data_IF_507817183020
#
_entry.id   IF_507817183020
#
_cell.length_a   1.000
_cell.length_b   1.000
_cell.length_c   1.000
_cell.angle_alpha   90.00
_cell.angle_beta   90.00
_cell.angle_gamma   90.00
#
_symmetry.space_group_name_H-M   'P 1'
#
loop_
_entity.id
_entity.type
_entity.pdbx_description
1 polymer ?
#
# COMPACT_ATOMS: atom_id res chain seq x y z
N UNK A 1 -22.92 18.02 0.12
CA UNK A 1 -21.98 18.25 -1.49
C UNK A 1 -21.12 17.04 -1.00
N UNK A 2 -20.92 16.00 -2.14
CA UNK A 2 -20.30 14.92 -2.38
C UNK A 2 -19.65 14.58 -3.63
N UNK A 3 -18.21 15.18 -4.49
CA UNK A 3 -18.56 14.97 -5.65
C UNK A 3 -18.71 13.81 -6.34
N UNK A 4 -19.79 13.86 -7.44
CA UNK A 4 -20.26 12.41 -8.12
C UNK A 4 -18.93 11.98 -9.11
N UNK A 5 -18.86 10.80 -8.47
CA UNK A 5 -18.48 9.82 -9.30
C UNK A 5 -19.21 9.77 -10.50
N UNK A 6 -19.04 9.82 -11.93
CA UNK A 6 -19.50 9.72 -12.95
C UNK A 6 -18.34 8.71 -13.90
N UNK A 7 -18.64 7.84 -14.12
CA UNK A 7 -18.08 6.99 -15.38
C UNK A 7 -18.31 5.68 -15.08
N UNK A 8 -18.84 5.24 -16.32
CA UNK A 8 -18.75 3.26 -16.21
C UNK A 8 -19.40 2.68 -15.78
N UNK A 9 -20.64 2.91 -16.31
CA UNK A 9 -21.78 1.42 -16.43
C UNK A 9 -21.39 0.07 -15.56
N UNK A 10 -21.52 0.14 -14.25
CA UNK A 10 -20.90 -1.15 -13.33
C UNK A 10 -21.74 -1.30 -12.56
N UNK A 11 -22.19 -2.49 -11.83
CA UNK A 11 -22.91 -2.69 -10.73
C UNK A 11 -22.66 -3.46 -9.79
N UNK A 12 -22.69 -2.75 -8.44
CA UNK A 12 -21.65 -3.54 -7.90
C UNK A 12 -22.82 -4.34 -6.52
N UNK A 13 -22.78 -5.20 -6.73
CA UNK A 13 -23.09 -6.40 -5.82
C UNK A 13 -23.11 -6.55 -4.27
N UNK A 14 -23.22 -5.85 -3.10
CA UNK A 14 -23.12 -6.64 -1.81
C UNK A 14 -24.08 -7.20 -1.51
N UNK A 15 -23.96 -8.63 -0.82
CA UNK A 15 -25.07 -9.48 -0.38
C UNK A 15 -24.85 -9.49 1.18
N UNK A 16 -25.48 -8.77 1.33
CA UNK A 16 -26.02 -8.27 2.95
C UNK A 16 -26.88 -9.10 3.82
N UNK A 17 -26.58 -10.40 4.43
CA UNK A 17 -27.13 -11.46 5.15
C UNK A 17 -27.99 -10.41 6.25
N UNK A 18 -29.87 -11.31 6.59
CA UNK A 18 -30.81 -10.71 6.86
C UNK A 18 -30.45 -9.40 8.26
N UNK A 19 -29.65 -10.69 9.01
CA UNK A 19 -29.13 -9.99 10.68
C UNK A 19 -28.16 -8.90 10.49
N UNK A 20 -27.53 -8.75 9.54
CA UNK A 20 -26.14 -7.74 9.43
C UNK A 20 -27.08 -5.80 8.34
N UNK A 21 -28.03 -6.37 8.20
CA UNK A 21 -28.96 -5.20 7.82
C UNK A 21 -29.25 -4.17 8.74
N UNK A 22 -29.11 -4.65 10.49
CA UNK A 22 -28.70 -3.97 11.53
C UNK A 22 -27.99 -3.25 11.93
N UNK A 23 -26.44 -3.66 11.54
CA UNK A 23 -25.71 -3.51 11.19
C UNK A 23 -24.90 -2.12 10.55
N UNK A 24 -25.48 -1.58 9.22
CA UNK A 24 -25.28 -0.34 8.87
C UNK A 24 -25.98 0.68 8.69
N UNK A 25 -25.67 1.41 8.88
CA UNK A 25 -26.21 2.95 9.33
C UNK A 25 -27.27 3.33 8.64
N UNK A 26 -28.12 3.70 8.28
CA UNK A 26 -29.29 4.41 6.95
C UNK A 26 -28.50 5.61 6.12
N UNK A 27 -27.39 6.16 6.66
CA UNK A 27 -26.24 6.80 6.08
C UNK A 27 -25.30 6.32 5.41
N UNK A 28 -25.10 4.92 5.61
CA UNK A 28 -24.34 4.29 4.58
C UNK A 28 -24.47 3.76 3.80
N UNK A 29 -24.60 4.30 2.44
CA UNK A 29 -24.86 3.95 0.95
C UNK A 29 -24.16 2.62 0.82
N UNK A 30 -24.32 1.45 1.14
CA UNK A 30 -24.06 -0.07 0.23
C UNK A 30 -24.86 -0.24 -1.00
N UNK A 31 -24.49 -0.44 -2.45
CA UNK A 31 -25.74 -0.63 -3.20
C UNK A 31 -25.32 -2.00 -3.40
N UNK A 32 -26.53 -2.97 -3.26
CA UNK A 32 -26.98 -4.12 -3.17
C UNK A 32 -27.83 -4.01 -4.41
N UNK A 33 -27.40 -4.92 -5.42
CA UNK A 33 -28.41 -6.19 -6.60
C UNK A 33 -28.52 -7.35 -6.15
N UNK A 34 -29.73 -7.81 -6.09
CA UNK A 34 -29.40 -9.62 -6.21
C UNK A 34 -29.81 -10.11 -7.66
N UNK A 35 -29.89 -11.67 -8.03
CA UNK A 35 -30.31 -12.27 -8.69
C UNK A 35 -31.06 -13.64 -8.59
N UNK A 36 -32.35 -13.72 -8.93
CA UNK A 36 -32.78 -14.86 -8.88
C UNK A 36 -32.46 -16.16 -8.92
N UNK A 37 -32.57 -17.20 -8.96
CA UNK A 37 -31.81 -18.97 -8.82
C UNK A 37 -31.88 -19.51 -10.02
N UNK A 38 -32.02 -18.83 -11.33
CA UNK A 38 -31.85 -18.48 -12.51
C UNK A 38 -31.47 -17.86 -13.03
N UNK A 39 -31.04 -16.35 -12.30
CA UNK A 39 -29.81 -15.75 -12.80
C UNK A 39 -30.01 -14.20 -12.76
N UNK A 40 -31.30 -13.91 -13.21
CA UNK A 40 -32.12 -12.71 -13.52
C UNK A 40 -31.90 -11.84 -12.12
N UNK A 41 -31.99 -10.35 -12.92
CA UNK A 41 -32.39 -9.33 -10.95
C UNK A 41 -33.80 -9.32 -10.87
N UNK A 42 -34.12 -9.21 -9.61
CA UNK A 42 -35.62 -8.73 -9.10
C UNK A 42 -35.31 -7.69 -8.26
N UNK A 43 -36.31 -6.32 -8.83
CA UNK A 43 -36.46 -4.93 -8.62
C UNK A 43 -36.54 -4.86 -7.21
N UNK A 44 -36.09 -4.69 -6.62
CA UNK A 44 -36.25 -3.53 -5.52
C UNK A 44 -35.98 -1.66 -6.45
N UNK A 45 -37.00 -0.62 -5.92
CA UNK A 45 -36.96 -0.02 -6.77
C UNK A 45 -35.54 0.72 -6.61
N UNK A 46 -35.21 1.47 -7.83
CA UNK A 46 -34.29 2.68 -8.25
C UNK A 46 -32.79 2.70 -8.51
N UNK A 47 -31.77 1.90 -8.84
CA UNK A 47 -30.93 2.63 -9.56
C UNK A 47 -30.91 2.95 -11.39
N UNK A 48 -31.55 3.58 -11.75
CA UNK A 48 -31.80 3.46 -13.41
C UNK A 48 -29.97 4.23 -13.55
N UNK A 49 -29.20 3.19 -14.57
CA UNK A 49 -28.23 4.08 -14.88
C UNK A 49 -28.96 4.29 -16.81
N UNK A 50 -28.58 4.99 -17.58
CA UNK A 50 -28.85 4.87 -18.83
C UNK A 50 -28.28 4.59 -19.70
N UNK A 51 -28.60 4.01 -20.80
CA UNK A 51 -28.16 3.50 -22.17
C UNK A 51 -27.26 2.24 -22.56
N UNK A 52 -28.05 1.37 -22.74
CA UNK A 52 -27.25 0.32 -23.83
C UNK A 52 -26.07 -0.11 -23.81
N UNK A 53 -25.87 -1.71 -24.20
CA UNK A 53 -24.64 -2.23 -24.19
C UNK A 53 -23.74 -3.38 -23.65
N UNK A 54 -23.46 -4.04 -23.99
CA UNK A 54 -23.35 -5.34 -23.65
C UNK A 54 -22.70 -5.76 -21.67
N UNK A 55 -22.84 -7.15 -21.40
CA UNK A 55 -22.92 -7.09 -20.06
C UNK A 55 -21.51 -6.52 -19.16
N UNK A 56 -22.36 -5.54 -18.02
CA UNK A 56 -22.01 -4.94 -17.10
C UNK A 56 -21.18 -6.05 -16.32
N UNK A 57 -19.64 -5.53 -16.34
CA UNK A 57 -18.74 -5.95 -14.87
C UNK A 57 -19.47 -6.02 -13.49
N UNK A 58 -19.95 -7.05 -13.07
CA UNK A 58 -20.13 -7.03 -11.81
C UNK A 58 -18.85 -7.20 -10.60
N UNK A 59 -19.09 -7.21 -9.10
CA UNK A 59 -18.11 -7.68 -8.40
C UNK A 59 -18.79 -8.42 -7.16
N UNK A 60 -18.95 -9.24 -7.05
CA UNK A 60 -19.39 -10.04 -5.59
C UNK A 60 -18.20 -10.26 -4.34
N UNK A 61 -19.11 -9.02 -3.35
CA UNK A 61 -18.70 -9.26 -2.01
C UNK A 61 -19.40 -10.48 -1.28
N UNK A 62 -18.70 -11.34 -0.90
CA UNK A 62 -19.34 -12.46 0.64
C UNK A 62 -19.25 -11.82 1.58
N UNK A 63 -20.39 -11.10 2.40
CA UNK A 63 -20.25 -11.02 3.53
C UNK A 63 -21.42 -12.14 4.57
N UNK A 64 -19.92 -12.15 5.41
CA UNK A 64 -21.16 -13.77 6.76
C UNK A 64 -22.02 -12.86 7.22
N UNK A 65 -22.10 -13.56 7.91
CA UNK A 65 -23.61 -13.56 9.30
C UNK A 65 -22.85 -13.44 10.10
N UNK A 66 -22.83 -11.71 10.73
CA UNK A 66 -22.16 -10.90 12.00
C UNK A 66 -22.72 -10.90 13.26
N UNK A 67 -22.48 -10.54 14.11
CA UNK A 67 -23.12 -10.29 15.54
C UNK A 67 -22.36 -8.49 15.58
N UNK A 68 -23.19 -7.63 16.45
CA UNK A 68 -22.77 -6.24 16.74
C UNK A 68 -20.92 -6.52 16.87
N UNK A 69 -20.22 -5.00 16.64
CA UNK A 69 -18.60 -5.33 17.00
C UNK A 69 -17.99 -6.03 16.90
N UNK A 70 -18.14 -7.44 15.88
CA UNK A 70 -17.02 -8.19 14.99
C UNK A 70 -16.94 -7.53 14.19
N UNK A 71 -15.48 -7.67 13.82
CA UNK A 71 -14.24 -7.53 13.14
C UNK A 71 -13.87 -8.46 11.86
N UNK A 72 -14.01 -8.04 10.61
CA UNK A 72 -13.84 -8.73 9.43
C UNK A 72 -12.59 -8.36 9.05
N UNK A 73 -11.97 -9.73 7.87
CA UNK A 73 -10.63 -9.78 7.40
C UNK A 73 -11.23 -10.09 5.76
N UNK A 74 -10.54 -9.43 5.06
CA UNK A 74 -11.00 -9.38 3.27
C UNK A 74 -10.15 -10.76 3.10
N UNK A 75 -10.67 -11.62 2.06
CA UNK A 75 -10.00 -12.25 1.05
C UNK A 75 -10.01 -11.96 -0.10
N UNK A 76 -9.37 -12.45 -1.10
CA UNK A 76 -9.69 -11.48 -2.51
C UNK A 76 -9.03 -13.01 -3.34
N UNK A 77 -10.11 -13.22 -3.85
CA UNK A 77 -9.95 -14.45 -5.25
C UNK A 77 -10.46 -14.44 -6.53
N UNK A 78 -9.22 -14.02 -7.49
CA UNK A 78 -9.95 -13.32 -8.96
C UNK A 78 -10.80 -12.75 -9.68
N UNK A 79 -11.24 -11.90 -8.85
CA UNK A 79 -12.31 -10.63 -8.73
C UNK A 79 -13.45 -10.73 -8.29
N UNK A 80 -13.37 -11.82 -6.84
CA UNK A 80 -14.33 -11.85 -5.81
C UNK A 80 -13.72 -11.37 -4.73
N UNK A 81 -14.74 -10.61 -3.60
CA UNK A 81 -14.39 -10.28 -1.96
C UNK A 81 -15.06 -11.60 -1.14
N UNK A 82 -14.30 -11.80 -0.46
CA UNK A 82 -14.56 -12.44 0.80
C UNK A 82 -13.99 -12.22 2.28
N UNK A 83 -15.29 -11.56 2.81
CA UNK A 83 -14.63 -11.16 4.08
C UNK A 83 -15.45 -12.41 5.06
N UNK A 84 -14.21 -12.17 6.52
CA UNK A 84 -14.26 -13.49 7.20
C UNK A 84 -14.12 -13.07 8.67
N UNK A 85 -15.14 -13.44 9.80
CA UNK A 85 -14.24 -12.71 10.89
C UNK A 85 -13.32 -13.20 11.35
N UNK A 86 -12.76 -11.99 12.27
CA UNK A 86 -11.10 -11.74 12.47
C UNK A 86 -10.90 -10.83 13.44
N UNK A 87 -9.82 -11.04 14.51
CA UNK A 87 -9.68 -10.34 15.46
C UNK A 87 -9.30 -9.00 15.47
N UNK A 88 -8.31 -9.45 14.07
CA UNK A 88 -7.49 -7.74 13.62
C UNK A 88 -8.43 -7.59 12.40
N UNK A 89 -9.39 -7.79 12.09
CA UNK A 89 -10.39 -7.23 10.45
C UNK A 89 -10.57 -5.82 11.00
N UNK A 90 -11.28 -5.41 9.58
CA UNK A 90 -12.03 -3.96 9.92
C UNK A 90 -13.02 -4.04 10.64
N UNK A 91 -13.70 -3.36 10.88
CA UNK A 91 -15.31 -2.45 11.71
C UNK A 91 -16.28 -3.20 10.14
N UNK A 92 -17.35 -3.70 10.51
CA UNK A 92 -18.05 -4.28 9.27
C UNK A 92 -18.46 -3.25 8.38
N UNK A 93 -18.45 -1.96 8.50
CA UNK A 93 -19.04 -1.04 6.89
C UNK A 93 -17.90 -0.80 6.24
N UNK A 94 -16.74 -0.50 6.98
CA UNK A 94 -15.16 -0.37 6.67
C UNK A 94 -14.48 -1.86 5.62
N UNK A 95 -15.04 -3.25 6.31
CA UNK A 95 -14.70 -3.83 5.88
C UNK A 95 -15.62 -4.11 4.70
N UNK A 96 -16.45 -4.11 4.61
CA UNK A 96 -17.43 -3.94 3.50
C UNK A 96 -17.09 -2.88 1.74
N UNK A 97 -16.97 -2.17 2.60
CA UNK A 97 -16.00 -0.64 1.89
C UNK A 97 -14.99 -1.03 0.95
N UNK A 98 -14.18 -1.57 2.00
CA UNK A 98 -12.19 -1.98 1.44
C UNK A 98 -12.68 -3.52 0.36
N UNK A 99 -13.48 -4.17 0.78
CA UNK A 99 -13.95 -5.22 -0.02
C UNK A 99 -14.68 -5.00 -1.64
N UNK A 100 -15.18 -3.81 -1.52
CA UNK A 100 -16.18 -3.21 -2.89
C UNK A 100 -14.72 -2.56 -3.58
N UNK A 101 -14.16 -1.97 -3.35
CA UNK A 101 -13.10 -1.08 -3.85
C UNK A 101 -12.49 -2.38 -4.34
N UNK A 102 -11.26 -3.36 -3.53
CA UNK A 102 -10.11 -4.08 -3.73
C UNK A 102 -10.73 -5.25 -4.99
N UNK A 103 -12.35 -5.28 -4.48
CA UNK A 103 -12.82 -6.34 -6.04
C UNK A 103 -12.70 -5.72 -7.35
N UNK A 104 -13.20 -4.54 -7.43
CA UNK A 104 -13.80 -3.58 -8.25
C UNK A 104 -12.33 -3.08 -8.85
N UNK A 105 -10.88 -2.77 -8.55
CA UNK A 105 -10.02 -2.91 -8.55
C UNK A 105 -9.29 -3.93 -9.53
N UNK A 106 -9.55 -5.13 -9.11
CA UNK A 106 -9.36 -6.23 -9.65
C UNK A 106 -9.62 -6.14 -11.15
N UNK A 107 -10.98 -5.98 -11.82
CA UNK A 107 -11.83 -5.99 -12.39
C UNK A 107 -11.25 -4.92 -13.40
N UNK A 108 -11.15 -4.07 -13.28
CA UNK A 108 -11.50 -2.98 -13.89
C UNK A 108 -9.82 -2.14 -13.83
N UNK A 109 -9.59 -1.79 -12.76
CA UNK A 109 -8.20 -1.17 -12.15
C UNK A 109 -6.84 -1.49 -13.76
N UNK A 110 -6.00 0.09 -14.01
CA UNK A 110 -5.27 -0.53 -14.85
C UNK A 110 -4.07 -1.17 -14.00
N UNK A 111 -4.07 -1.48 -12.69
CA UNK A 111 -3.10 -2.15 -12.24
C UNK A 111 -3.44 -3.88 -12.08
N UNK A 112 -4.39 -3.87 -12.50
CA UNK A 112 -4.94 -5.30 -12.64
C UNK A 112 -4.32 -6.25 -13.26
N UNK A 113 -3.79 -7.99 -12.68
CA UNK A 113 -2.47 -8.72 -12.75
C UNK A 113 -1.44 -8.04 -12.74
N UNK A 114 -0.78 -7.20 -12.08
CA UNK A 114 0.29 -6.73 -11.67
C UNK A 114 0.52 -6.92 -10.39
N UNK A 115 1.54 -8.03 -10.20
CA UNK A 115 2.34 -8.32 -8.34
C UNK A 115 2.77 -7.03 -8.67
N UNK A 116 2.91 -6.20 -7.23
CA UNK A 116 3.38 -4.90 -6.84
C UNK A 116 4.26 -5.42 -4.79
N UNK A 117 5.04 -5.24 -5.09
CA UNK A 117 6.13 -5.28 -3.80
C UNK A 117 6.04 -3.76 -3.00
N UNK A 118 5.27 -3.65 -1.55
CA UNK A 118 5.36 -2.22 -0.96
C UNK A 118 6.27 -2.61 0.00
N UNK A 119 7.30 -1.87 0.66
CA UNK A 119 8.05 -1.73 1.61
C UNK A 119 7.64 -0.34 2.35
N UNK A 120 7.17 -0.62 3.89
CA UNK A 120 6.73 0.49 4.37
C UNK A 120 7.45 0.14 6.33
N UNK A 121 7.15 1.23 7.02
CA UNK A 121 7.82 1.55 8.52
C UNK A 121 9.17 2.17 8.43
N UNK A 122 9.82 1.66 9.43
CA UNK A 122 11.51 2.32 9.70
C UNK A 122 12.23 0.96 10.41
N UNK A 123 13.20 0.68 9.46
CA UNK A 123 13.65 -0.39 10.11
C UNK A 123 14.12 -0.23 11.65
N UNK A 124 14.16 -1.65 12.24
CA UNK A 124 15.13 -1.90 13.50
C UNK A 124 16.38 -2.54 13.73
N UNK A 125 17.60 -1.52 13.82
CA UNK A 125 18.51 -2.65 13.98
C UNK A 125 19.23 -2.91 15.52
N UNK A 126 19.15 -4.00 15.70
CA UNK A 126 19.10 -4.69 17.20
C UNK A 126 20.53 -4.13 17.61
N UNK A 127 20.73 -3.42 18.71
CA UNK A 127 21.88 -3.58 19.57
C UNK A 127 22.55 -4.76 20.76
N UNK A 128 21.19 -4.76 21.50
CA UNK A 128 20.72 -6.09 22.03
C UNK A 128 19.51 -6.96 22.42
N UNK A 129 18.77 -7.49 22.81
CA UNK A 129 17.63 -8.36 22.81
C UNK A 129 16.67 -7.49 23.36
N UNK A 130 17.02 -6.11 23.68
CA UNK A 130 15.82 -5.24 24.29
C UNK A 130 15.83 -4.21 23.45
N UNK A 131 17.07 -3.09 23.01
CA UNK A 131 17.05 -2.08 22.69
C UNK A 131 17.56 -2.28 20.87
N UNK A 132 17.27 -1.21 20.12
CA UNK A 132 17.20 -1.23 18.63
C UNK A 132 17.51 0.33 18.45
N UNK A 133 18.11 0.60 17.31
CA UNK A 133 18.33 1.99 16.53
C UNK A 133 17.48 1.85 15.41
N UNK A 134 16.47 2.96 14.99
CA UNK A 134 15.51 3.22 14.55
C UNK A 134 15.12 4.70 13.72
N UNK A 135 13.98 4.85 12.85
CA UNK A 135 13.81 6.38 12.66
C UNK A 135 12.59 6.41 12.71
N UNK A 136 12.05 7.71 12.40
CA UNK A 136 10.82 7.85 12.34
C UNK A 136 9.77 7.76 11.48
N UNK A 137 10.23 6.75 10.85
CA UNK A 137 9.14 6.67 9.74
C UNK A 137 7.83 5.62 10.57
N UNK A 138 6.48 6.55 10.47
CA UNK A 138 5.61 5.79 10.65
C UNK A 138 4.65 4.64 10.42
N UNK A 139 5.64 4.38 8.38
CA UNK A 139 4.88 3.10 8.14
C UNK A 139 3.30 4.09 7.06
N UNK A 140 3.08 5.39 7.69
CA UNK A 140 1.19 5.88 6.54
C UNK A 140 1.94 6.01 5.32
N UNK A 141 3.13 6.25 4.99
CA UNK A 141 3.17 6.31 3.02
C UNK A 141 3.21 4.94 2.55
N UNK A 142 3.30 4.02 2.62
CA UNK A 142 3.74 2.94 2.49
C UNK A 142 2.39 2.23 2.51
N UNK A 143 1.67 2.37 3.44
CA UNK A 143 0.11 1.80 3.55
C UNK A 143 -0.77 2.73 2.71
N UNK A 144 -0.37 3.99 2.53
CA UNK A 144 -1.24 4.43 1.61
C UNK A 144 -1.18 4.17 -0.07
N UNK A 145 -0.05 3.49 -0.21
CA UNK A 145 0.78 3.24 -1.76
C UNK A 145 0.17 1.46 -1.75
N UNK A 146 0.26 0.83 -0.68
CA UNK A 146 0.14 -0.41 -0.71
C UNK A 146 -1.46 -1.07 -1.16
N UNK A 147 -2.40 0.44 -0.42
CA UNK A 147 -4.01 0.15 -0.60
C UNK A 147 -4.25 0.60 -1.98
N UNK A 148 -3.65 1.89 -2.13
CA UNK A 148 -4.31 2.55 -3.28
C UNK A 148 -3.55 1.29 -4.88
N UNK A 149 -2.23 0.90 -4.62
CA UNK A 149 -2.12 -0.02 -5.95
C UNK A 149 -3.05 -1.53 -5.94
N UNK A 150 -3.93 -2.11 -4.39
CA UNK A 150 -4.67 -3.11 -4.21
C UNK A 150 -5.53 -2.52 -5.19
N UNK A 151 -6.19 -1.22 -4.98
CA UNK A 151 -7.62 -0.11 -5.14
C UNK A 151 -7.72 -0.40 -6.34
N UNK A 152 -6.32 -0.16 -7.61
CA UNK A 152 -5.71 -0.64 -8.98
C UNK A 152 -6.26 -1.91 -9.12
N UNK A 153 -6.12 -3.18 -8.49
CA UNK A 153 -6.27 -4.15 -8.86
C UNK A 153 -4.74 -5.00 -8.90
N UNK A 154 -3.56 -4.08 -8.84
CA UNK A 154 -2.35 -5.16 -8.15
C UNK A 154 -2.83 -5.86 -7.44
N UNK A 155 -1.60 -7.22 -7.34
CA UNK A 155 -1.71 -8.37 -6.26
C UNK A 155 -0.30 -7.66 -5.73
N UNK A 156 -0.93 -7.32 -4.44
CA UNK A 156 0.48 -6.16 -2.98
C UNK A 156 0.59 -7.56 -2.11
N UNK A 157 2.19 -7.49 -2.26
CA UNK A 157 2.93 -7.93 -1.12
C UNK A 157 3.43 -6.87 -0.41
N UNK A 158 3.27 -6.92 0.88
CA UNK A 158 3.09 -4.95 1.62
C UNK A 158 3.86 -5.79 2.74
N UNK A 159 5.37 -5.76 2.88
CA UNK A 159 6.62 -5.56 3.53
C UNK A 159 7.21 -4.70 4.81
N UNK A 160 6.36 -4.86 5.84
CA UNK A 160 6.22 -4.28 6.77
C UNK A 160 7.55 -4.46 8.03
N UNK A 161 8.58 -3.55 8.28
CA UNK A 161 9.31 -3.27 8.68
C UNK A 161 8.91 -2.53 10.62
N UNK A 162 7.74 -2.30 10.71
CA UNK A 162 7.33 -1.87 11.90
C UNK A 162 6.02 -2.28 11.89
N UNK A 163 4.88 -2.58 13.20
CA UNK A 163 3.76 -2.62 13.18
C UNK A 163 3.04 -1.25 13.87
N UNK A 164 3.60 0.03 13.63
CA UNK A 164 2.97 1.07 14.08
C UNK A 164 1.37 1.77 13.11
N UNK A 165 1.50 0.64 12.01
CA UNK A 165 0.62 0.91 11.21
C UNK A 165 -0.76 -0.47 10.73
N UNK A 166 -1.63 -0.97 10.82
CA UNK A 166 -2.47 -2.11 10.60
C UNK A 166 -1.93 -1.64 8.87
N UNK A 167 -1.74 -2.80 9.13
CA UNK A 167 -1.97 -3.26 7.20
C UNK A 167 -2.90 -3.41 6.63
N UNK A 168 -2.84 -3.01 4.98
CA UNK A 168 -4.08 -2.76 4.43
C UNK A 168 -4.65 -4.05 4.31
N UNK A 169 -6.12 -4.03 4.43
CA UNK A 169 -6.49 -5.56 4.46
C UNK A 169 -6.58 -5.68 2.56
N UNK A 170 -6.45 -6.92 2.25
CA UNK A 170 -6.62 -7.83 1.64
C UNK A 170 -5.09 -7.88 0.55
N UNK A 171 -4.25 -7.64 1.50
CA UNK A 171 -2.78 -7.90 0.83
C UNK A 171 -1.99 -9.15 1.38
N UNK A 172 -1.40 -9.39 0.97
CA UNK A 172 0.25 -10.39 1.82
C UNK A 172 0.78 -9.52 1.97
N UNK A 173 0.97 -9.94 3.67
CA UNK A 173 1.73 -9.06 4.86
C UNK A 173 2.96 -10.28 4.83
N UNK A 174 3.95 -9.28 5.09
CA UNK A 174 5.42 -9.81 5.84
C UNK A 174 5.74 -9.09 6.54
N UNK A 175 6.52 -9.69 7.85
CA UNK A 175 7.41 -8.54 8.84
C UNK A 175 8.29 -8.81 8.78
N UNK A 176 9.27 -8.16 8.56
CA UNK A 176 10.81 -7.87 8.46
C UNK A 176 11.43 -6.86 9.30
N UNK A 177 11.56 -6.36 10.27
CA UNK A 177 12.23 -5.55 11.38
C UNK A 177 13.27 -4.97 10.67
N UNK A 178 13.96 -5.96 10.76
CA UNK A 178 15.75 -5.22 10.23
C UNK A 178 15.68 -5.11 8.63
N UNK A 179 16.96 -4.49 8.50
CA UNK A 179 17.84 -4.48 7.43
C UNK A 179 17.61 -5.55 6.30
N UNK A 180 18.58 -6.55 7.21
CA UNK A 180 18.65 -7.91 6.94
C UNK A 180 17.18 -9.02 6.38
N UNK A 181 16.15 -8.76 7.52
CA UNK A 181 14.84 -9.36 7.03
C UNK A 181 14.26 -8.88 5.79
N UNK A 182 14.40 -7.41 5.41
CA UNK A 182 13.76 -6.05 4.78
C UNK A 182 14.32 -7.48 3.14
N UNK A 183 15.91 -6.96 3.39
CA UNK A 183 16.65 -7.27 1.95
C UNK A 183 16.19 -9.15 1.82
N UNK A 184 15.76 -9.91 2.34
CA UNK A 184 15.61 -11.28 2.37
C UNK A 184 14.03 -11.19 1.57
N UNK A 185 13.69 -10.43 2.18
CA UNK A 185 11.53 -10.43 2.26
C UNK A 185 11.74 -10.02 0.61
N UNK A 186 12.20 -8.73 0.86
CA UNK A 186 12.40 -8.14 -0.96
C UNK A 186 13.06 -8.74 -2.07
N UNK A 187 13.63 -9.44 -1.69
CA UNK A 187 14.65 -10.26 -2.64
C UNK A 187 13.45 -11.58 -2.90
N UNK A 188 12.83 -12.68 -2.17
CA UNK A 188 11.51 -13.30 -2.37
C UNK A 188 10.62 -12.90 -3.13
N UNK A 189 10.12 -11.84 -2.33
CA UNK A 189 8.67 -11.45 -2.90
C UNK A 189 8.72 -10.87 -4.36
N UNK A 190 9.96 -10.05 -4.84
CA UNK A 190 10.10 -9.44 -6.50
C UNK A 190 10.81 -10.72 -7.59
N UNK A 191 11.26 -11.90 -6.83
CA UNK A 191 11.45 -13.14 -8.04
C UNK A 191 10.33 -13.22 -8.95
N UNK A 192 9.08 -13.08 -8.60
CA UNK A 192 7.72 -12.84 -9.44
C UNK A 192 6.93 -10.88 -9.92
N UNK A 193 7.30 -10.40 -9.44
CA UNK A 193 6.97 -9.14 -9.43
C UNK A 193 7.30 -8.35 -10.22
N UNK A 194 6.44 -7.46 -10.72
CA UNK A 194 6.40 -6.41 -12.01
C UNK A 194 7.46 -5.44 -11.37
N UNK A 195 6.86 -4.71 -9.72
CA UNK A 195 6.86 -3.66 -9.63
C UNK A 195 7.72 -4.06 -8.18
N UNK A 196 8.56 -2.93 -7.49
CA UNK A 196 8.71 -2.77 -6.14
C UNK A 196 8.78 -0.91 -5.70
N UNK A 197 7.91 -1.13 -4.92
CA UNK A 197 8.23 0.47 -3.90
C UNK A 197 9.13 0.43 -2.61
N UNK A 198 10.00 0.89 -3.01
CA UNK A 198 11.11 0.87 -1.44
C UNK A 198 10.64 2.25 -0.88
N UNK A 199 8.97 2.17 0.01
CA UNK A 199 8.65 3.18 1.05
C UNK A 199 8.77 3.29 2.48
N UNK A 200 9.77 1.69 2.51
CA UNK A 200 10.28 1.89 3.78
C UNK A 200 11.16 2.68 4.57
N UNK A 201 11.64 3.15 5.13
CA UNK A 201 12.72 4.26 5.67
C UNK A 201 13.94 3.19 6.63
N UNK A 202 14.60 2.14 5.52
CA UNK A 202 16.14 1.43 5.54
C UNK A 202 17.40 2.03 6.23
N UNK A 203 17.47 1.99 6.92
CA UNK A 203 18.75 2.09 7.80
C UNK A 203 19.83 2.61 7.53
N UNK A 204 20.76 3.35 7.42
CA UNK A 204 21.98 3.96 6.53
C UNK A 204 23.28 2.88 7.41
N UNK A 205 22.78 2.75 8.83
CA UNK A 205 23.75 2.41 9.75
C UNK A 205 23.51 1.20 10.93
N UNK A 206 24.18 0.19 11.35
CA UNK A 206 23.86 -0.75 12.15
C UNK A 206 24.93 -0.75 12.95
N UNK A 207 24.44 -1.40 14.40
CA UNK A 207 25.76 -1.96 15.40
C UNK A 207 26.66 -2.79 15.03
N UNK A 208 27.52 -2.49 14.99
CA UNK A 208 28.75 -3.56 14.64
C UNK A 208 28.92 -4.67 15.07
N UNK A 209 28.53 -4.86 16.17
CA UNK A 209 28.20 -6.54 17.25
C UNK A 209 27.03 -5.92 17.79
N UNK A 210 26.12 -6.90 18.28
CA UNK A 210 25.15 -7.05 18.89
C UNK A 210 25.21 -8.18 19.92
N UNK A 211 25.08 -7.48 21.35
CA UNK A 211 25.09 -7.87 22.93
C UNK A 211 24.31 -9.19 22.69
N UNK A 212 24.37 -10.54 23.22
CA UNK A 212 23.78 -11.15 23.53
C UNK A 212 22.91 -11.44 24.88
N UNK A 213 23.57 -10.19 25.91
CA UNK A 213 22.46 -9.76 26.69
C UNK A 213 22.09 -8.12 26.83
N UNK A 214 21.06 -8.15 28.06
CA UNK A 214 20.68 -6.19 27.73
C UNK A 214 22.10 -5.53 28.59
N UNK A 215 22.76 -4.82 27.52
CA UNK A 215 23.64 -3.95 27.70
C UNK A 215 23.42 -2.85 29.08
N UNK A 216 23.95 -3.22 30.05
CA UNK A 216 23.97 -2.50 31.48
C UNK A 216 24.43 -1.20 31.79
N UNK A 217 23.67 -0.09 32.52
CA UNK A 217 24.05 1.05 32.43
C UNK A 217 25.45 1.38 32.85
N UNK A 218 26.39 1.94 32.44
CA UNK A 218 27.83 1.77 33.08
C UNK A 218 27.84 3.78 33.41
N UNK A 219 28.83 3.50 34.62
CA UNK A 219 28.65 5.20 35.40
C UNK A 219 29.50 5.69 34.78
N UNK A 220 30.17 5.26 33.47
CA UNK A 220 30.66 7.07 32.47
C UNK A 220 29.93 6.72 30.82
N UNK A 221 28.64 6.69 31.36
CA UNK A 221 28.28 6.12 29.62
C UNK A 221 28.67 5.14 29.22
N UNK A 222 27.81 5.18 27.66
CA UNK A 222 28.32 4.19 26.55
C UNK A 222 28.55 4.71 25.44
N UNK A 223 29.13 3.97 24.66
CA UNK A 223 29.64 4.39 22.78
C UNK A 223 29.15 3.25 22.44
N UNK A 224 28.71 3.65 21.01
CA UNK A 224 28.15 2.22 20.43
C UNK A 224 28.85 2.13 19.06
N UNK A 225 29.89 1.36 18.38
CA UNK A 225 30.34 1.18 16.83
C UNK A 225 28.92 0.95 16.10
N UNK A 226 29.44 1.66 14.99
CA UNK A 226 27.71 1.55 13.99
C UNK A 226 29.07 0.86 12.47
N UNK A 227 28.35 0.29 11.54
CA UNK A 227 28.80 0.03 10.36
C UNK A 227 27.89 0.28 9.22
N UNK A 228 28.09 0.94 7.94
CA UNK A 228 27.27 1.17 6.83
C UNK A 228 26.84 -0.01 6.57
N UNK A 229 25.46 -0.15 6.54
CA UNK A 229 24.89 -1.26 5.56
C UNK A 229 24.49 -0.74 3.72
N UNK A 230 24.82 -1.84 3.22
CA UNK A 230 24.93 -1.90 1.86
C UNK A 230 23.74 -1.57 1.12
N UNK A 231 23.95 -1.07 -0.08
CA UNK A 231 22.50 -1.38 -0.68
C UNK A 231 22.11 -1.98 -1.26
N UNK A 232 20.91 -3.05 -1.23
CA UNK A 232 20.48 -4.01 -1.74
C UNK A 232 19.48 -4.11 -3.04
N UNK A 233 19.23 -2.75 -3.46
CA UNK A 233 18.03 -2.63 -4.49
C UNK A 233 19.10 -2.79 -5.27
N UNK A 234 20.15 -3.48 -5.80
CA UNK A 234 20.50 -3.56 -7.41
C UNK A 234 20.90 -5.12 -7.56
N UNK A 235 20.24 -5.74 -6.56
CA UNK A 235 20.05 -7.17 -5.91
C UNK A 235 18.63 -7.45 -6.69
N UNK A 236 18.37 -6.87 -7.11
CA UNK A 236 16.46 -7.15 -7.24
C UNK A 236 16.72 -7.79 -8.55
N UNK A 237 15.84 -8.41 -9.46
CA UNK A 237 15.76 -8.89 -10.73
C UNK A 237 15.30 -8.04 -11.38
N UNK A 238 16.44 -7.88 -12.91
CA UNK A 238 16.26 -7.28 -13.91
C UNK A 238 14.38 -7.38 -14.21
N UNK A 239 14.16 -6.15 -14.99
CA UNK A 239 12.79 -6.00 -15.17
C UNK A 239 11.84 -5.95 -14.45
N UNK A 240 12.20 -5.83 -12.98
CA UNK A 240 10.85 -5.38 -11.65
C UNK A 240 11.53 -3.72 -11.98
N UNK A 241 10.09 -2.69 -12.21
CA UNK A 241 10.51 -1.55 -11.85
C UNK A 241 10.54 -1.40 -10.37
N UNK A 242 11.87 -0.64 -10.12
CA UNK A 242 12.45 -0.11 -8.65
C UNK A 242 11.95 1.34 -8.64
N UNK A 243 10.64 2.11 -7.32
CA UNK A 243 10.61 3.10 -7.14
C UNK A 243 10.74 3.36 -5.79
N UNK A 244 12.19 4.50 -5.73
CA UNK A 244 12.56 4.85 -4.31
C UNK A 244 11.84 5.91 -3.60
N UNK A 245 12.33 6.18 -2.41
CA UNK A 245 12.15 7.57 -1.48
C UNK A 245 13.26 8.09 -1.11
N UNK A 246 13.23 8.82 -1.36
CA UNK A 246 14.48 10.17 -0.96
C UNK A 246 14.15 11.26 0.32
N UNK A 247 13.63 11.20 1.68
CA UNK A 247 13.23 12.05 2.58
C UNK A 247 15.11 12.92 2.48
N UNK A 248 14.51 14.41 2.41
CA UNK A 248 15.64 15.26 2.24
C UNK A 248 15.28 16.73 3.00
N UNK A 249 16.53 17.06 3.45
CA UNK A 249 15.99 18.38 4.34
C UNK A 249 16.59 19.45 3.42
N UNK A 250 15.92 19.35 2.03
CA UNK A 250 15.98 20.56 1.02
C UNK A 250 15.58 19.79 -0.74
N UNK A 251 15.43 20.37 -1.58
CA UNK A 251 14.94 20.25 -2.85
C UNK A 251 16.06 20.06 -4.02
N UNK A 252 16.76 19.65 -3.58
CA UNK A 252 18.24 19.28 -4.22
C UNK A 252 17.57 18.51 -5.36
N UNK A 253 16.91 18.18 -6.90
CA UNK A 253 16.89 17.54 -7.74
C UNK A 253 17.82 16.95 -8.40
N UNK A 254 19.49 17.73 -8.10
CA UNK A 254 20.76 17.05 -9.11
C UNK A 254 21.15 15.60 -7.98
N UNK A 255 20.84 16.19 -6.69
CA UNK A 255 21.59 15.47 -6.10
C UNK A 255 20.42 13.78 -5.45
N UNK A 256 18.86 14.85 -5.94
CA UNK A 256 17.89 13.61 -5.69
C UNK A 256 18.06 12.26 -7.32
N UNK A 257 18.69 13.15 -8.45
CA UNK A 257 18.62 12.09 -9.56
C UNK A 257 20.09 11.64 -9.35
N UNK A 258 21.00 11.85 -8.98
CA UNK A 258 22.36 11.22 -8.85
C UNK A 258 22.12 10.26 -7.96
N UNK A 259 21.29 10.29 -6.64
CA UNK A 259 21.08 9.26 -5.49
C UNK A 259 20.27 7.82 -6.64
N UNK A 260 19.22 8.29 -7.01
CA UNK A 260 18.35 7.64 -7.81
C UNK A 260 19.48 6.35 -8.61
N UNK A 261 19.83 7.29 -9.39
CA UNK A 261 21.25 6.51 -10.06
C UNK A 261 22.11 5.70 -9.27
N UNK A 262 22.62 6.17 -8.67
CA UNK A 262 23.29 5.10 -7.52
C UNK A 262 23.24 4.43 -6.82
N UNK A 263 21.82 4.47 -6.04
CA UNK A 263 21.14 3.22 -5.55
C UNK A 263 20.39 2.35 -6.39
N UNK A 264 20.23 2.28 -7.91
CA UNK A 264 19.66 1.46 -8.93
C UNK A 264 18.01 1.65 -8.95
N UNK A 265 17.63 2.85 -8.99
CA UNK A 265 15.85 3.34 -9.04
C UNK A 265 15.48 3.29 -10.56
N UNK A 266 14.39 3.45 -11.17
CA UNK A 266 14.27 3.64 -11.80
C UNK A 266 13.07 5.01 -11.88
N UNK A 267 12.82 5.22 -10.86
CA UNK A 267 11.70 6.57 -9.99
C UNK A 267 12.31 6.21 -9.10
N UNK A 268 12.07 8.09 -8.65
CA UNK A 268 12.13 8.56 -7.19
C UNK A 268 11.51 9.24 -6.65
N UNK A 269 10.80 9.16 -5.87
CA UNK A 269 10.60 10.15 -4.70
C UNK A 269 10.94 10.57 -4.16
N UNK A 270 11.59 12.36 -4.41
CA UNK A 270 11.87 13.28 -3.30
C UNK A 270 11.36 14.20 -2.66
N UNK A 271 11.10 13.89 -1.30
CA UNK A 271 10.50 14.71 -0.46
C UNK A 271 11.11 15.38 0.81
N UNK A 272 11.01 16.95 0.46
CA UNK A 272 11.88 17.63 1.67
C UNK A 272 10.97 17.72 2.81
N UNK A 273 11.26 17.04 3.87
CA UNK A 273 11.14 16.90 5.25
C UNK A 273 11.56 17.93 6.29
N UNK A 274 11.86 18.90 5.55
CA UNK A 274 12.44 19.78 6.45
C UNK A 274 11.14 21.61 6.63
N UNK A 275 9.72 20.92 5.58
CA UNK A 275 9.12 21.28 4.98
C UNK A 275 7.58 21.48 6.24
N UNK A 276 6.96 22.21 6.54
CA UNK A 276 5.73 21.82 7.33
C UNK A 276 5.06 20.63 6.59
N UNK A 277 4.28 19.98 7.70
CA UNK A 277 3.37 18.79 6.61
C UNK A 277 3.79 17.96 5.52
N UNK A 278 5.28 17.73 5.57
CA UNK A 278 5.95 16.80 4.71
C UNK A 278 6.68 15.72 5.27
N UNK A 279 6.65 14.47 4.73
CA UNK A 279 7.40 13.56 5.34
C UNK A 279 6.74 12.86 6.77
N UNK A 280 7.86 12.60 7.08
CA UNK A 280 7.63 11.67 8.96
C UNK A 280 6.34 12.15 9.98
N UNK A 281 5.63 11.42 10.31
CA UNK A 281 4.92 11.62 11.22
C UNK A 281 4.21 12.79 11.77
N UNK A 282 3.55 12.76 10.24
CA UNK A 282 2.40 13.96 9.65
C UNK A 282 1.38 12.93 8.59
N UNK A 283 0.12 13.21 8.24
CA UNK A 283 -0.61 12.55 7.13
C UNK A 283 -0.67 13.19 6.08
N UNK A 284 -0.11 14.03 5.67
CA UNK A 284 0.36 14.80 4.06
C UNK A 284 1.46 14.48 3.89
N UNK A 285 1.88 14.49 2.33
CA UNK A 285 3.33 14.75 1.87
C UNK A 285 3.44 15.53 0.45
N UNK A 286 4.57 15.91 0.02
CA UNK A 286 4.88 16.23 -0.72
C UNK A 286 6.30 15.86 -1.76
N UNK A 287 6.01 15.68 -3.27
CA UNK A 287 6.66 15.27 -3.40
C UNK A 287 7.14 15.69 -5.01
N UNK A 288 8.95 15.41 -5.51
CA UNK A 288 9.24 15.20 -6.42
C UNK A 288 8.96 14.43 -6.91
N UNK A 289 8.36 13.49 -8.12
CA UNK A 289 8.86 12.02 -9.04
C UNK A 289 9.98 12.30 -10.14
N UNK A 290 10.80 12.15 -9.92
CA UNK A 290 12.15 11.71 -10.83
C UNK A 290 11.80 10.55 -11.87
N UNK A 291 12.49 10.65 -12.95
CA UNK A 291 13.04 8.69 -13.73
C UNK A 291 14.46 9.84 -14.13
N UNK A 292 15.31 8.73 -15.34
CA UNK A 292 16.36 9.11 -15.84
C UNK A 292 16.37 10.49 -16.68
N UNK A 293 15.33 10.61 -17.28
CA UNK A 293 15.13 12.13 -18.11
C UNK A 293 14.89 13.54 -17.04
N UNK A 294 14.30 13.37 -15.88
CA UNK A 294 14.27 14.28 -15.06
C UNK A 294 13.12 14.45 -14.14
N UNK A 295 12.43 15.51 -13.93
CA UNK A 295 11.27 16.00 -12.95
C UNK A 295 10.06 15.33 -14.09
N UNK A 296 9.34 14.21 -13.75
CA UNK A 296 8.02 14.17 -14.10
C UNK A 296 6.93 14.60 -13.72
N UNK A 297 6.60 14.67 -12.52
CA UNK A 297 5.60 15.52 -11.63
C UNK A 297 6.31 16.30 -10.65
N UNK A 298 5.76 16.88 -10.28
CA UNK A 298 5.85 17.64 -8.56
C UNK A 298 4.08 17.73 -8.23
N UNK A 299 3.95 17.58 -6.80
CA UNK A 299 2.70 17.40 -6.33
C UNK A 299 2.46 18.91 -5.35
N UNK A 300 1.40 19.31 -4.63
CA UNK A 300 1.22 19.80 -4.25
C UNK A 300 1.54 19.32 -2.63
N UNK A 301 1.50 20.03 -1.45
CA UNK A 301 1.29 19.23 -0.39
C UNK A 301 -0.37 18.86 -0.17
N UNK A 302 -0.58 17.33 -0.30
CA UNK A 302 -1.35 16.40 -0.25
C UNK A 302 -1.54 15.81 0.79
N UNK A 303 -2.75 15.14 0.87
CA UNK A 303 -3.00 13.49 1.86
C UNK A 303 -2.04 12.36 1.10
N UNK A 304 -1.20 11.55 1.91
CA UNK A 304 -0.39 10.38 1.46
C UNK A 304 -1.51 9.36 0.76
N UNK A 305 -2.86 9.76 0.46
CA UNK A 305 -3.41 9.03 -0.16
C UNK A 305 -3.58 8.99 -1.62
N UNK A 306 -3.49 10.79 -1.58
CA UNK A 306 -3.47 11.78 -3.12
C UNK A 306 -2.28 11.35 -3.46
N UNK A 307 -1.14 11.46 -2.77
CA UNK A 307 0.24 11.37 -3.27
C UNK A 307 0.30 10.05 -3.71
N UNK A 308 -0.12 8.92 -3.25
CA UNK A 308 -0.03 7.30 -3.37
C UNK A 308 -0.61 7.42 -4.77
N UNK A 309 -1.26 7.70 -4.67
CA UNK A 309 -2.11 7.68 -6.32
C UNK A 309 -1.34 8.97 -7.69
N UNK A 310 -0.99 9.32 -7.15
CA UNK A 310 0.06 10.30 -8.13
C UNK A 310 1.81 9.45 -8.24
N UNK A 311 1.74 8.75 -7.47
CA UNK A 311 3.17 7.80 -7.38
C UNK A 311 2.87 6.69 -8.58
N UNK A 312 1.67 6.41 -8.24
CA UNK A 312 0.60 4.83 -9.03
C UNK A 312 0.21 5.61 -10.12
N UNK A 313 0.25 6.34 -10.80
CA UNK A 313 -0.01 6.91 -11.84
C UNK A 313 1.36 6.66 -12.90
N UNK A 314 2.51 7.28 -12.07
CA UNK A 314 3.70 7.11 -12.66
C UNK A 314 4.20 5.72 -13.07
N UNK A 315 3.93 4.88 -12.21
CA UNK A 315 3.92 3.43 -12.11
C UNK A 315 3.28 3.06 -13.46
N UNK A 316 2.23 3.32 -13.09
CA UNK A 316 1.23 2.37 -14.80
C UNK A 316 1.86 3.20 -15.80
N UNK A 317 1.83 4.53 -16.08
CA UNK A 317 2.38 5.01 -17.17
C UNK A 317 4.01 4.08 -17.59
N UNK A 318 5.02 3.99 -16.90
CA UNK A 318 6.17 3.15 -16.96
C UNK A 318 5.94 1.54 -17.16
N UNK A 319 4.85 1.41 -17.07
CA UNK A 319 4.67 -0.24 -17.34
C UNK A 319 3.98 -0.37 -18.50
N UNK A 320 3.14 0.52 -19.08
CA UNK A 320 2.61 0.61 -20.48
C UNK A 320 3.77 0.76 -21.63
N UNK A 321 4.63 1.53 -21.10
CA UNK A 321 5.75 1.96 -22.21
C UNK A 321 6.45 0.65 -22.71
N UNK A 322 6.66 -0.27 -21.59
CA UNK A 322 7.65 -1.30 -21.48
C UNK A 322 6.79 -2.53 -22.44
N UNK A 323 5.42 -2.35 -22.48
CA UNK A 323 4.76 -3.29 -23.12
C UNK A 323 4.50 -3.60 -24.77
N UNK A 324 5.03 -2.01 -25.00
CA UNK A 324 5.27 -1.42 -26.54
C UNK A 324 6.28 -1.90 -27.16
N UNK A 325 7.08 -1.89 -26.98
CA UNK A 325 8.50 -2.38 -27.30
C UNK A 325 8.83 -4.08 -27.62
#
# INVERSE_FOLDING_TARGET
>A
MARGLSGQGCEVHVHIGPQARGLIAESAWVLAGCRTPDGRPVDAPAVHLAGGGPEVPGVLVAVPETGPGQRLALRLDGGSARLEPAEDGLPFVEAVLDAVVAAYGRRVGGLAGRRIVVTSGGTREPMDPVRFITNRSSGKMGFALASAARDRGAEVTYIATSAQVPAPAGVRVVLAPSVAQLRAAVLEATGSAHVLVMAAAVSDFRPAAVASGKIKKGPSGMSLALETVANFVPEVPAGVLRVGFAAETDSDLDRAAAKMRQRGFDLLCLNDVSRPGVGFEVDTNKVWILDGTGVRVETDVLPKSAVAHRILDEVEAFLHVDATL
#
